data_IF_213180524423
#
_entry.id   IF_213180524423
#
_cell.length_a   1.000
_cell.length_b   1.000
_cell.length_c   1.000
_cell.angle_alpha   90.00
_cell.angle_beta   90.00
_cell.angle_gamma   90.00
#
_symmetry.space_group_name_H-M   'P 1'
#
loop_
_entity.id
_entity.type
_entity.pdbx_description
1 polymer ?
#
# COMPACT_ATOMS: atom_id res chain seq x y z
N UNK A 1 -19.66 -18.29 -0.85
CA UNK A 1 -20.70 -17.41 -0.47
C UNK A 1 -20.62 -17.61 1.06
N UNK A 2 -19.12 -17.93 1.48
CA UNK A 2 -18.40 -17.31 3.12
C UNK A 2 -17.68 -16.00 3.17
N UNK A 3 -17.54 -15.82 1.83
CA UNK A 3 -16.03 -14.47 1.82
C UNK A 3 -16.76 -13.41 2.04
N UNK A 4 -18.07 -12.86 1.90
CA UNK A 4 -18.74 -11.10 1.50
C UNK A 4 -18.86 -10.82 2.83
N UNK A 5 -19.35 -11.62 3.87
CA UNK A 5 -19.49 -11.88 5.29
C UNK A 5 -18.04 -11.18 6.03
N UNK A 6 -17.15 -11.87 5.70
CA UNK A 6 -15.83 -11.32 6.52
C UNK A 6 -15.15 -9.90 6.04
N UNK A 7 -15.50 -9.34 5.35
CA UNK A 7 -14.63 -7.82 5.07
C UNK A 7 -15.82 -7.10 5.60
N UNK A 8 -17.39 -7.30 5.15
CA UNK A 8 -18.21 -6.57 5.72
C UNK A 8 -18.20 -6.62 7.76
N UNK A 9 -17.92 -7.82 7.90
CA UNK A 9 -17.68 -7.51 9.28
C UNK A 9 -16.61 -6.83 10.05
N UNK A 10 -15.98 -7.19 9.44
CA UNK A 10 -14.36 -6.62 9.79
C UNK A 10 -14.28 -5.14 9.48
N UNK A 11 -15.21 -4.65 8.54
CA UNK A 11 -14.98 -2.89 8.33
C UNK A 11 -16.25 -2.39 9.23
N UNK A 12 -16.97 -3.58 9.46
CA UNK A 12 -18.27 -2.96 10.48
C UNK A 12 -17.41 -2.77 11.81
N UNK A 13 -17.21 -3.84 12.42
CA UNK A 13 -16.22 -3.89 13.59
C UNK A 13 -15.16 -2.72 13.70
N UNK A 14 -14.88 -2.47 12.91
CA UNK A 14 -13.49 -1.27 12.85
C UNK A 14 -14.60 0.01 13.04
N UNK A 15 -15.59 0.56 12.28
CA UNK A 15 -16.27 1.26 12.11
C UNK A 15 -17.11 1.66 13.43
N UNK A 16 -17.45 0.66 14.39
CA UNK A 16 -18.67 0.67 15.28
C UNK A 16 -17.69 1.74 16.31
N UNK A 17 -19.39 2.93 16.33
CA UNK A 17 -19.05 4.13 16.11
C UNK A 17 -19.04 4.53 17.73
N UNK A 18 -19.07 3.82 19.06
CA UNK A 18 -18.92 3.67 20.51
C UNK A 18 -17.39 3.64 20.11
N UNK A 19 -16.51 2.56 19.59
CA UNK A 19 -14.98 2.37 19.84
C UNK A 19 -14.28 3.82 19.36
N UNK A 20 -14.85 4.10 18.20
CA UNK A 20 -13.92 5.21 17.38
C UNK A 20 -14.40 6.36 17.90
N UNK A 21 -15.23 6.99 18.39
CA UNK A 21 -15.68 7.64 19.28
C UNK A 21 -15.45 8.32 20.63
N UNK A 22 -15.11 7.15 21.42
CA UNK A 22 -13.83 6.76 22.36
C UNK A 22 -12.69 6.86 21.74
N UNK A 23 -11.81 6.73 20.95
CA UNK A 23 -10.95 6.17 20.49
C UNK A 23 -10.59 8.18 19.97
N UNK A 24 -11.33 8.71 19.11
CA UNK A 24 -10.98 10.25 18.81
C UNK A 24 -11.29 11.02 20.22
N UNK A 25 -12.22 11.12 21.08
CA UNK A 25 -12.27 11.50 22.43
C UNK A 25 -10.41 11.76 23.57
N UNK A 26 -9.97 10.51 23.25
CA UNK A 26 -9.15 10.08 24.08
C UNK A 26 -8.04 10.60 23.06
N UNK A 27 -7.83 10.15 21.88
CA UNK A 27 -6.65 10.91 21.19
C UNK A 27 -6.60 11.80 19.97
N UNK A 28 -7.10 13.31 20.16
CA UNK A 28 -8.00 13.90 18.95
C UNK A 28 -6.94 14.41 18.01
N UNK A 29 -5.53 15.30 18.66
CA UNK A 29 -4.79 15.56 18.11
C UNK A 29 -3.99 14.67 16.67
N UNK A 30 -4.10 13.05 17.30
CA UNK A 30 -3.80 11.97 16.46
C UNK A 30 -4.66 11.89 15.24
N UNK A 31 -6.21 11.85 15.42
CA UNK A 31 -7.02 11.77 14.37
C UNK A 31 -6.92 13.08 13.64
N UNK A 32 -6.74 14.26 14.27
CA UNK A 32 -6.89 15.22 13.27
C UNK A 32 -5.09 15.69 12.77
N UNK A 33 -4.45 15.07 12.59
CA UNK A 33 -2.89 14.72 11.83
C UNK A 33 -3.40 13.74 11.01
N UNK A 34 -4.10 12.23 11.14
CA UNK A 34 -4.18 11.16 10.42
C UNK A 34 -5.13 11.81 9.01
N UNK A 35 -6.25 12.81 9.34
CA UNK A 35 -7.04 13.18 8.38
C UNK A 35 -6.24 14.52 7.47
N UNK A 36 -6.05 15.31 8.23
CA UNK A 36 -5.13 16.22 7.88
C UNK A 36 -3.93 15.87 6.35
N UNK A 37 -3.71 14.48 6.94
CA UNK A 37 -2.54 13.67 5.59
C UNK A 37 -3.08 13.03 4.57
N UNK A 38 -4.23 12.72 4.74
CA UNK A 38 -5.05 11.85 3.93
C UNK A 38 -6.12 12.83 3.05
N UNK A 39 -7.14 13.60 3.77
CA UNK A 39 -8.11 14.30 3.19
C UNK A 39 -7.79 15.13 1.49
N UNK A 40 -6.63 16.26 1.75
CA UNK A 40 -6.18 16.35 0.51
C UNK A 40 -6.16 15.69 -0.84
N UNK A 41 -5.43 14.57 -0.27
CA UNK A 41 -5.19 12.90 -1.66
C UNK A 41 -6.25 12.81 -1.60
N UNK A 42 -7.55 12.62 -0.73
CA UNK A 42 -8.73 11.94 -1.11
C UNK A 42 -9.88 12.66 -2.24
N UNK A 43 -9.65 14.24 -1.49
CA UNK A 43 -10.60 15.02 -2.62
C UNK A 43 -9.78 15.37 -3.64
N UNK A 44 -8.48 15.36 -4.07
CA UNK A 44 -7.74 15.41 -5.38
C UNK A 44 -8.18 14.27 -6.28
N UNK A 45 -8.11 13.24 -5.43
CA UNK A 45 -8.68 11.63 -5.64
C UNK A 45 -9.71 11.34 -6.55
N UNK A 46 -10.69 11.96 -5.64
CA UNK A 46 -12.45 12.04 -5.38
C UNK A 46 -12.63 12.79 -6.86
N UNK A 47 -11.77 13.59 -7.82
CA UNK A 47 -12.23 14.68 -8.42
C UNK A 47 -11.37 14.09 -9.82
N UNK A 48 -10.80 13.43 -10.12
CA UNK A 48 -10.12 12.72 -11.40
C UNK A 48 -8.97 13.33 -11.88
N UNK A 49 -8.46 14.45 -10.82
CA UNK A 49 -7.64 15.50 -11.33
C UNK A 49 -5.93 14.29 -11.89
N UNK A 50 -5.70 14.75 -13.22
CA UNK A 50 -4.23 13.99 -13.27
C UNK A 50 -3.03 15.02 -13.23
N UNK A 51 -2.47 15.88 -12.96
CA UNK A 51 -1.88 16.90 -12.61
C UNK A 51 -2.78 18.35 -11.62
N UNK A 52 -1.27 18.43 -10.77
CA UNK A 52 -1.50 18.96 -9.59
C UNK A 52 -2.37 20.68 -9.70
N UNK A 53 -1.45 21.25 -10.97
CA UNK A 53 -1.90 22.47 -11.28
C UNK A 53 -3.44 22.66 -12.07
N UNK A 54 -4.01 21.92 -12.70
CA UNK A 54 -5.56 21.90 -12.85
C UNK A 54 -6.28 21.80 -11.81
N UNK A 55 -5.60 20.37 -10.81
CA UNK A 55 -6.62 20.93 -9.15
C UNK A 55 -6.25 22.41 -8.46
N UNK A 56 -5.36 23.16 -8.67
CA UNK A 56 -5.24 23.88 -7.78
C UNK A 56 -5.72 25.15 -8.44
N UNK A 57 -5.64 25.43 -9.78
CA UNK A 57 -6.81 26.14 -10.82
C UNK A 57 -7.68 26.05 -10.38
N UNK A 58 -8.58 25.17 -10.33
CA UNK A 58 -9.85 24.53 -10.26
C UNK A 58 -10.48 25.12 -8.54
N UNK A 59 -9.42 24.71 -7.79
CA UNK A 59 -9.43 25.32 -6.07
C UNK A 59 -9.15 26.55 -5.86
N UNK A 60 -9.10 27.31 -6.71
CA UNK A 60 -8.48 28.75 -6.65
C UNK A 60 -7.91 29.11 -5.47
N UNK A 61 -6.82 28.29 -5.94
CA UNK A 61 -5.37 27.86 -4.77
C UNK A 61 -3.98 28.74 -5.50
N UNK A 62 -2.95 29.64 -4.50
CA UNK A 62 -1.76 29.94 -5.31
C UNK A 62 -1.39 28.87 -5.83
N UNK A 63 -0.09 28.77 -7.17
CA UNK A 63 0.59 27.67 -7.46
C UNK A 63 1.69 27.47 -6.68
N UNK A 64 1.82 27.87 -5.18
CA UNK A 64 2.70 27.32 -4.07
C UNK A 64 2.51 26.39 -3.78
N UNK A 65 0.78 25.83 -3.43
CA UNK A 65 0.60 25.20 -3.52
C UNK A 65 0.44 23.55 -4.10
N UNK A 66 1.14 23.48 -5.65
CA UNK A 66 1.06 22.39 -6.35
C UNK A 66 2.31 21.78 -5.43
N UNK A 67 3.32 22.05 -4.80
CA UNK A 67 4.14 21.54 -3.80
C UNK A 67 4.07 20.36 -2.87
N UNK A 68 2.89 21.12 -1.86
CA UNK A 68 2.09 21.40 -0.57
C UNK A 68 1.20 19.73 -0.96
N UNK A 69 0.28 19.68 -2.04
CA UNK A 69 -0.33 18.26 -3.12
C UNK A 69 0.26 17.41 -3.04
N UNK A 70 1.73 17.90 -3.82
CA UNK A 70 2.93 16.82 -4.15
C UNK A 70 3.02 15.67 -3.02
N UNK A 71 3.49 16.52 -2.39
CA UNK A 71 3.61 16.31 -0.54
C UNK A 71 2.59 15.03 -0.24
N UNK A 72 1.47 15.33 -0.47
CA UNK A 72 0.44 15.19 0.32
C UNK A 72 -0.38 13.54 -0.43
N UNK A 73 -0.01 13.81 -1.61
CA UNK A 73 -0.61 12.53 -2.75
C UNK A 73 0.61 11.60 -3.36
N UNK A 74 1.79 12.11 -3.51
CA UNK A 74 3.12 11.48 -4.11
C UNK A 74 3.90 11.01 -2.78
N UNK A 75 3.71 11.82 -1.78
CA UNK A 75 4.61 11.73 -0.40
C UNK A 75 4.05 10.34 0.49
N UNK A 76 2.40 9.98 0.25
CA UNK A 76 1.88 8.96 0.81
C UNK A 76 3.16 7.60 0.59
N UNK A 77 3.58 7.79 -0.26
CA UNK A 77 5.00 6.56 -0.71
C UNK A 77 5.96 6.52 0.81
N UNK A 78 5.94 7.49 1.21
CA UNK A 78 6.62 7.64 2.81
C UNK A 78 5.85 7.57 4.08
N UNK A 79 4.84 8.56 3.70
CA UNK A 79 3.90 8.72 4.98
C UNK A 79 3.30 8.03 5.33
N UNK A 80 2.55 7.20 4.45
CA UNK A 80 1.82 5.92 4.68
C UNK A 80 2.40 4.93 5.72
N UNK A 81 3.64 4.18 5.06
CA UNK A 81 4.14 3.26 5.81
C UNK A 81 5.21 3.90 7.38
N UNK A 82 5.40 5.54 7.12
CA UNK A 82 6.19 5.64 8.23
C UNK A 82 5.34 6.02 8.94
N UNK A 83 3.93 6.58 8.83
CA UNK A 83 3.30 7.30 9.78
C UNK A 83 2.68 6.03 10.65
N UNK A 84 2.32 5.06 9.79
CA UNK A 84 1.72 3.64 10.05
C UNK A 84 2.71 3.10 11.30
N UNK A 85 4.10 3.04 10.87
CA UNK A 85 5.29 2.97 12.08
C UNK A 85 4.66 3.23 13.28
N UNK A 86 5.28 5.01 13.21
CA UNK A 86 5.25 5.57 14.10
C UNK A 86 3.78 5.44 15.08
N UNK A 87 2.93 6.08 14.79
CA UNK A 87 1.63 5.48 15.11
C UNK A 87 0.99 4.53 16.01
N UNK A 88 1.67 3.50 15.38
CA UNK A 88 1.72 1.98 16.13
C UNK A 88 2.39 1.73 17.01
N UNK A 89 3.46 2.18 17.19
CA UNK A 89 4.63 2.63 18.23
C UNK A 89 3.92 2.91 19.56
N UNK A 90 3.09 4.17 18.90
CA UNK A 90 2.55 5.02 20.14
C UNK A 90 1.34 4.18 20.84
N UNK A 91 1.21 3.22 20.12
CA UNK A 91 -0.47 2.26 20.60
C UNK A 91 -1.65 2.73 19.72
N UNK A 92 -1.19 3.76 19.01
CA UNK A 92 -2.79 3.92 18.46
C UNK A 92 -2.55 3.36 17.11
N UNK A 93 -3.47 2.21 17.14
CA UNK A 93 -3.57 1.67 15.88
C UNK A 93 -4.54 1.79 15.19
N UNK A 94 -5.60 2.01 15.51
CA UNK A 94 -6.69 3.12 14.58
C UNK A 94 -6.31 4.53 13.40
N UNK A 95 -5.71 4.88 13.84
CA UNK A 95 -5.16 6.35 13.07
C UNK A 95 -3.80 5.96 12.34
N UNK A 96 -3.15 4.94 12.77
CA UNK A 96 -2.30 3.81 11.99
C UNK A 96 -2.74 3.52 10.76
N UNK A 97 -3.94 2.59 10.54
CA UNK A 97 -4.52 1.90 10.22
C UNK A 97 -5.18 3.05 8.89
N UNK A 98 -6.28 3.88 9.42
CA UNK A 98 -6.25 4.66 8.35
C UNK A 98 -5.67 5.00 7.62
N UNK A 99 -4.26 5.76 8.23
CA UNK A 99 -3.34 6.50 7.16
C UNK A 99 -2.95 5.44 6.26
N UNK A 100 -2.53 4.08 6.74
CA UNK A 100 -2.33 2.72 5.76
C UNK A 100 -3.09 2.59 4.93
N UNK A 101 -4.24 2.58 5.06
CA UNK A 101 -5.10 2.07 4.30
C UNK A 101 -5.37 3.29 2.79
N UNK A 102 -5.89 4.34 4.06
CA UNK A 102 -6.43 5.44 2.78
C UNK A 102 -5.01 5.83 1.58
N UNK A 103 -3.98 6.06 2.43
CA UNK A 103 -2.62 6.36 1.56
C UNK A 103 -2.13 5.53 0.73
N UNK A 104 -2.42 4.22 1.11
CA UNK A 104 -2.69 3.21 -0.53
C UNK A 104 -3.50 3.18 -1.46
N UNK A 105 -5.14 3.87 -0.83
CA UNK A 105 -5.92 3.98 -1.83
C UNK A 105 -5.62 5.37 -2.83
N UNK A 106 -5.03 5.99 -2.09
CA UNK A 106 -4.50 7.38 -2.73
C UNK A 106 -3.67 6.96 -3.84
N UNK A 107 -2.41 6.07 -3.56
CA UNK A 107 -1.54 6.00 -4.41
C UNK A 107 -2.26 4.77 -5.29
N UNK A 108 -3.12 3.73 -5.33
CA UNK A 108 -3.62 2.79 -6.38
C UNK A 108 -4.41 3.44 -7.25
N UNK A 109 -5.02 5.04 -6.88
CA UNK A 109 -6.47 5.66 -8.07
C UNK A 109 -5.29 6.92 -8.50
N UNK A 110 -3.77 7.26 -8.04
CA UNK A 110 -3.36 7.85 -8.96
C UNK A 110 -2.15 7.41 -9.74
N UNK A 111 -2.07 6.20 -10.35
CA UNK A 111 -1.07 5.11 -10.68
C UNK A 111 -0.21 6.59 -11.83
N UNK A 112 -0.41 7.25 -12.22
CA UNK A 112 0.42 8.27 -13.22
C UNK A 112 1.28 9.55 -12.30
N UNK A 113 1.24 9.53 -11.41
CA UNK A 113 1.79 10.19 -10.42
C UNK A 113 3.14 9.65 -10.12
N UNK A 114 3.29 8.39 -9.59
CA UNK A 114 3.73 7.03 -9.49
C UNK A 114 4.86 6.79 -10.45
N UNK A 115 4.03 6.91 -12.01
CA UNK A 115 4.63 6.05 -12.87
C UNK A 115 6.12 7.48 -13.52
N UNK A 116 5.45 8.59 -13.53
CA UNK A 116 6.20 10.03 -13.50
C UNK A 116 7.16 9.89 -12.46
N UNK A 117 7.42 9.50 -11.64
CA UNK A 117 8.48 9.29 -10.66
C UNK A 117 9.21 7.99 -10.77
N UNK A 118 8.81 6.82 -11.30
CA UNK A 118 9.51 5.90 -11.01
C UNK A 118 10.21 5.99 -12.88
N UNK A 119 9.72 6.58 -14.18
CA UNK A 119 10.91 6.51 -15.03
C UNK A 119 11.46 7.73 -15.02
N UNK A 120 11.57 8.25 -13.77
CA UNK A 120 12.78 9.47 -13.33
C UNK A 120 14.20 9.25 -12.52
N UNK A 121 13.97 8.16 -11.83
CA UNK A 121 14.70 7.98 -10.83
C UNK A 121 15.45 6.01 -11.04
N UNK A 122 14.46 5.06 -11.95
CA UNK A 122 14.67 3.90 -12.26
C UNK A 122 15.01 2.80 -11.16
N UNK A 123 15.73 2.02 -11.22
CA UNK A 123 16.15 0.64 -10.32
C UNK A 123 15.84 1.34 -9.20
N UNK A 124 17.12 2.36 -8.92
CA UNK A 124 16.84 3.10 -6.74
C UNK A 124 15.54 3.18 -6.47
N UNK A 125 14.27 3.49 -7.34
CA UNK A 125 13.13 3.92 -7.00
C UNK A 125 12.15 2.19 -6.31
N UNK A 126 12.78 1.50 -7.70
CA UNK A 126 11.66 0.15 -6.96
C UNK A 126 12.98 -0.38 -5.49
N UNK A 127 13.78 -0.28 -5.32
CA UNK A 127 14.42 -0.77 -3.75
C UNK A 127 13.69 0.36 -3.06
N UNK A 128 13.85 0.98 -3.18
CA UNK A 128 12.55 2.38 -2.55
C UNK A 128 11.65 1.68 -1.90
N UNK A 129 10.49 1.79 -2.70
CA UNK A 129 9.21 1.28 -2.94
C UNK A 129 9.51 -0.10 -1.94
N UNK A 130 10.27 -1.43 -2.26
CA UNK A 130 10.38 -2.43 -1.36
C UNK A 130 10.73 -2.02 -0.18
N UNK A 131 11.81 -1.10 -0.26
CA UNK A 131 12.40 -0.89 1.13
C UNK A 131 10.90 -0.40 2.32
N UNK A 132 10.27 0.40 1.78
CA UNK A 132 9.18 1.40 2.16
C UNK A 132 7.96 0.03 2.61
N UNK A 133 7.79 -1.17 2.01
CA UNK A 133 7.01 -1.84 2.55
C UNK A 133 7.33 -2.80 4.03
N UNK A 134 8.75 -2.47 4.06
CA UNK A 134 9.38 -3.35 5.56
C UNK A 134 8.61 -2.39 6.87
N UNK A 135 8.96 -1.26 6.98
CA UNK A 135 7.69 -0.32 7.94
C UNK A 135 6.58 -0.83 8.33
N UNK A 136 5.95 -1.38 6.98
CA UNK A 136 4.08 -1.68 7.41
C UNK A 136 4.29 -3.18 7.95
N UNK A 137 5.43 -4.10 7.34
CA UNK A 137 5.22 -5.93 7.36
C UNK A 137 5.74 -5.85 9.10
N UNK A 138 6.43 -4.83 9.55
CA UNK A 138 6.92 -4.84 11.07
C UNK A 138 6.09 -4.57 11.95
N UNK A 139 4.87 -3.57 11.73
CA UNK A 139 3.77 -3.58 12.13
C UNK A 139 2.71 -4.72 12.66
N UNK A 140 2.39 -5.48 11.50
CA UNK A 140 2.33 -6.65 11.03
C UNK A 140 2.78 -7.68 12.37
N UNK A 141 3.97 -7.64 12.39
CA UNK A 141 4.78 -9.14 13.18
C UNK A 141 4.58 -8.43 14.55
N UNK A 142 4.98 -7.30 14.87
CA UNK A 142 4.57 -6.53 16.24
C UNK A 142 3.42 -6.66 17.17
N UNK A 143 2.05 -6.74 16.73
CA UNK A 143 0.97 -6.98 16.75
C UNK A 143 0.51 -7.64 18.21
N UNK A 144 1.26 -9.10 18.57
CA UNK A 144 1.25 -9.36 19.28
C UNK A 144 1.43 -9.03 21.17
N UNK A 145 2.18 -7.48 20.72
CA UNK A 145 2.78 -6.54 21.64
C UNK A 145 1.25 -5.38 21.97
N UNK A 146 0.43 -5.29 20.80
CA UNK A 146 -0.11 -4.49 20.71
C UNK A 146 -1.58 -4.73 20.51
N UNK A 147 -2.26 -5.68 20.43
CA UNK A 147 -3.19 -5.81 20.57
C UNK A 147 -4.14 -7.45 21.25
N UNK A 148 -5.00 -7.08 22.01
CA UNK A 148 -5.39 -8.39 22.89
C UNK A 148 -5.89 -9.53 22.32
N UNK A 149 -5.56 -10.74 22.49
CA UNK A 149 -6.03 -11.82 21.44
C UNK A 149 -7.55 -11.88 21.46
N UNK A 150 -7.79 -12.03 20.35
CA UNK A 150 -8.89 -11.48 20.30
C UNK A 150 -9.55 -11.77 18.51
N UNK A 151 -10.81 -11.64 18.31
CA UNK A 151 -11.31 -11.63 16.99
C UNK A 151 -10.71 -10.36 16.57
N UNK A 152 -10.94 -8.90 17.03
CA UNK A 152 -10.24 -7.90 16.57
C UNK A 152 -8.85 -7.59 16.43
N UNK A 153 -8.12 -9.03 16.80
CA UNK A 153 -7.05 -8.85 16.54
C UNK A 153 -6.45 -9.48 15.06
N UNK A 154 -7.66 -10.08 14.28
CA UNK A 154 -7.58 -10.90 12.94
C UNK A 154 -7.82 -10.04 12.50
N UNK A 155 -9.31 -9.01 12.98
CA UNK A 155 -9.54 -7.92 11.78
C UNK A 155 -8.48 -6.62 11.22
N UNK A 156 -7.97 -6.65 12.69
CA UNK A 156 -6.89 -5.28 12.35
C UNK A 156 -5.54 -6.20 11.86
N UNK A 157 -5.41 -7.33 11.65
CA UNK A 157 -4.51 -8.21 10.71
C UNK A 157 -4.92 -7.62 9.52
N UNK A 158 -6.09 -8.52 8.84
CA UNK A 158 -6.25 -8.58 7.75
C UNK A 158 -6.55 -6.92 7.33
N UNK A 159 -7.36 -6.01 7.61
CA UNK A 159 -7.23 -4.78 7.32
C UNK A 159 -5.45 -4.42 6.49
N UNK A 160 -4.72 -4.50 7.39
CA UNK A 160 -3.18 -4.15 7.45
C UNK A 160 -2.53 -5.22 6.25
N UNK A 161 -2.89 -5.99 6.26
CA UNK A 161 -2.71 -6.73 5.41
C UNK A 161 -2.99 -6.74 3.65
N UNK A 162 -4.22 -6.32 3.48
CA UNK A 162 -4.90 -5.75 2.38
C UNK A 162 -4.09 -4.67 2.04
N UNK A 163 -4.21 -3.60 3.19
CA UNK A 163 -3.27 -2.37 2.90
C UNK A 163 -1.77 -2.94 2.44
N UNK A 164 -1.21 -3.34 2.60
CA UNK A 164 -0.10 -3.62 2.14
C UNK A 164 0.04 -4.15 0.90
N UNK A 165 -0.93 -5.24 0.92
CA UNK A 165 -1.34 -5.92 -0.82
C UNK A 165 -1.42 -4.20 -1.84
N UNK A 166 -2.03 -3.43 -1.13
CA UNK A 166 -2.66 -2.09 -2.25
C UNK A 166 -1.64 -1.51 -2.19
N UNK A 167 -0.74 -1.10 -1.62
CA UNK A 167 0.43 -0.78 -1.48
C UNK A 167 1.53 -0.95 -2.11
N UNK A 168 1.90 -2.16 -2.26
CA UNK A 168 3.02 -2.30 -2.75
C UNK A 168 1.75 -2.75 -4.19
N UNK A 169 0.87 -3.20 -4.84
CA UNK A 169 0.19 -3.06 -5.94
C UNK A 169 0.62 -2.08 -6.75
N UNK A 170 0.40 -0.68 -5.84
CA UNK A 170 0.12 0.86 -6.45
C UNK A 170 1.53 0.89 -6.52
N UNK A 171 2.64 0.35 -6.08
CA UNK A 171 3.84 0.75 -6.12
C UNK A 171 5.37 -0.01 -6.55
N UNK A 172 4.83 -1.28 -6.13
CA UNK A 172 6.17 -2.28 -6.27
C UNK A 172 6.23 -2.89 -8.07
N UNK A 173 4.58 -2.96 -8.11
CA UNK A 173 4.76 -3.38 -9.28
C UNK A 173 4.90 -2.84 -10.22
N UNK A 174 4.59 -1.25 -10.76
CA UNK A 174 4.87 -0.56 -11.71
C UNK A 174 6.58 0.04 -11.50
N UNK A 175 7.14 -0.58 -10.57
CA UNK A 175 8.40 0.66 -10.72
C UNK A 175 9.52 -0.64 -11.08
N UNK A 176 9.02 -2.01 -10.35
CA UNK A 176 9.91 -3.02 -10.79
C UNK A 176 9.74 -3.90 -12.53
N UNK A 177 8.00 -3.18 -12.85
CA UNK A 177 8.25 -2.99 -14.38
C UNK A 177 9.58 -1.93 -15.08
N UNK A 178 9.55 -1.09 -14.65
CA UNK A 178 10.76 0.25 -15.11
C UNK A 178 12.13 -0.30 -14.54
N UNK A 179 12.24 -0.63 -13.53
CA UNK A 179 13.33 -1.65 -13.42
C UNK A 179 14.03 -2.87 -14.16
N UNK A 180 13.28 -3.61 -14.48
CA UNK A 180 13.36 -4.61 -15.17
C UNK A 180 13.25 -4.16 -16.72
N UNK A 181 13.03 -3.57 -17.21
CA UNK A 181 12.90 -2.79 -18.29
C UNK A 181 14.04 -1.80 -18.82
N UNK A 182 14.98 -1.12 -17.71
CA UNK A 182 16.15 -0.52 -17.60
C UNK A 182 17.40 -1.92 -17.92
N UNK A 183 17.35 -2.74 -17.22
CA UNK A 183 17.84 -3.83 -17.29
C UNK A 183 18.23 -4.32 -18.42
N UNK A 184 16.83 -5.15 -18.81
CA UNK A 184 16.96 -6.11 -19.66
C UNK A 184 16.24 -5.66 -21.19
N UNK A 185 16.32 -4.44 -21.50
CA UNK A 185 16.03 -3.78 -23.19
C UNK A 185 17.20 -3.03 -23.51
N UNK A 186 18.13 -3.37 -24.06
CA UNK A 186 19.03 -2.82 -24.78
C UNK A 186 18.98 -1.88 -25.87
N UNK A 187 17.73 -1.86 -26.46
CA UNK A 187 17.59 -0.28 -27.38
C UNK A 187 17.25 0.61 -26.89
N UNK A 188 17.78 1.52 -26.58
CA UNK A 188 18.14 3.48 -26.35
C UNK A 188 17.04 4.00 -27.05
N UNK A 189 15.75 3.42 -27.12
CA UNK A 189 14.47 4.26 -26.93
C UNK A 189 14.20 4.05 -26.03
N UNK A 190 14.14 5.09 -25.29
CA UNK A 190 13.46 5.12 -23.48
C UNK A 190 11.90 4.49 -23.97
N UNK A 191 11.44 3.07 -23.09
CA UNK A 191 10.11 2.11 -23.76
C UNK A 191 9.35 3.48 -23.01
N UNK A 192 8.78 4.36 -23.59
CA UNK A 192 7.63 4.97 -23.08
C UNK A 192 6.97 3.81 -22.65
N UNK A 193 6.46 3.54 -21.48
CA UNK A 193 5.59 3.16 -21.11
C UNK A 193 4.32 3.81 -21.30
N UNK A 194 3.92 4.00 -22.49
CA UNK A 194 2.90 5.22 -22.86
C UNK A 194 1.66 4.47 -22.04
N UNK A 195 1.11 3.69 -21.76
CA UNK A 195 0.12 2.96 -21.39
C UNK A 195 0.27 1.77 -19.52
N UNK A 196 0.80 2.80 -18.43
CA UNK A 196 0.20 2.08 -17.42
C UNK A 196 -0.99 1.98 -16.87
N UNK A 197 -1.46 0.46 -17.82
CA UNK A 197 -2.67 0.09 -17.71
C UNK A 197 -2.34 -0.48 -16.32
N UNK A 198 -3.52 -0.86 -15.05
CA UNK A 198 -2.24 -1.30 -13.78
C UNK A 198 -3.48 -2.86 -13.90
N UNK A 199 -4.38 -2.79 -14.93
CA UNK A 199 -4.57 -4.40 -15.21
C UNK A 199 -4.44 -4.87 -16.69
N UNK A 200 -4.39 -3.45 -17.37
CA UNK A 200 -3.72 -4.39 -18.93
C UNK A 200 -2.13 -4.78 -18.59
N UNK A 201 -2.23 -6.26 -19.18
CA UNK A 201 -1.03 -7.20 -19.07
C UNK A 201 -0.41 -6.79 -20.27
N UNK A 202 -0.14 -5.64 -20.92
CA UNK A 202 0.55 -5.22 -22.25
C UNK A 202 1.46 -4.29 -21.68
N UNK A 203 2.57 -4.78 -21.63
CA UNK A 203 3.60 -3.57 -21.58
C UNK A 203 4.48 -4.60 -23.32
N UNK A 204 3.78 -3.81 -24.18
CA UNK A 204 4.61 -4.06 -25.56
C UNK A 204 5.88 -3.78 -25.38
N UNK A 205 6.89 -4.91 -25.39
CA UNK A 205 8.47 -4.54 -25.59
C UNK A 205 9.22 -5.19 -25.19
N UNK A 206 9.46 -5.85 -24.16
CA UNK A 206 9.95 -6.97 -23.29
C UNK A 206 9.53 -8.01 -22.44
N UNK A 207 10.40 -9.20 -22.75
CA UNK A 207 9.47 -10.28 -22.29
C UNK A 207 10.01 -10.02 -20.43
N UNK A 208 10.96 -9.69 -20.13
CA UNK A 208 11.16 -9.09 -18.85
C UNK A 208 9.75 -8.34 -18.16
N UNK A 209 9.32 -8.01 -18.70
CA UNK A 209 8.25 -6.56 -18.24
C UNK A 209 7.01 -8.12 -17.66
N UNK A 210 6.98 -9.54 -18.02
CA UNK A 210 6.23 -10.24 -17.48
C UNK A 210 6.45 -10.79 -16.20
N UNK A 211 7.91 -10.45 -15.49
CA UNK A 211 8.24 -11.04 -14.17
C UNK A 211 8.05 -9.27 -13.57
N UNK A 212 7.19 -8.22 -13.62
CA UNK A 212 7.00 -7.13 -12.88
C UNK A 212 6.18 -7.72 -11.44
N UNK A 213 5.25 -8.72 -11.25
CA UNK A 213 4.84 -9.08 -10.44
C UNK A 213 5.77 -10.48 -9.38
N UNK A 214 6.44 -10.48 -9.93
CA UNK A 214 7.54 -11.33 -8.83
C UNK A 214 8.12 -10.96 -7.71
N UNK A 215 8.12 -9.47 -7.41
CA UNK A 215 8.33 -8.84 -5.97
C UNK A 215 6.86 -8.91 -5.29
N UNK A 216 5.95 -9.51 -5.93
CA UNK A 216 4.41 -9.70 -5.24
C UNK A 216 4.96 -10.41 -4.68
N UNK A 217 4.99 -12.00 -4.94
CA UNK A 217 5.20 -12.78 -4.36
C UNK A 217 6.06 -12.96 -3.17
N UNK A 218 7.08 -12.21 -2.94
CA UNK A 218 8.11 -12.05 -1.88
C UNK A 218 6.90 -11.26 -0.54
N UNK A 219 6.31 -10.30 -0.97
CA UNK A 219 5.59 -9.41 -0.10
C UNK A 219 4.74 -10.03 0.33
N UNK A 220 3.96 -11.14 -0.04
CA UNK A 220 2.57 -12.21 0.11
C UNK A 220 3.74 -13.27 0.99
N UNK A 221 4.49 -13.49 0.89
CA UNK A 221 5.19 -14.37 1.58
C UNK A 221 6.08 -13.80 3.19
N UNK A 222 6.07 -12.51 2.69
CA UNK A 222 6.45 -11.72 4.34
C UNK A 222 5.48 -11.44 4.45
N UNK A 223 4.22 -10.91 4.23
CA UNK A 223 3.04 -11.01 5.14
C UNK A 223 2.44 -12.13 5.28
N UNK A 224 2.45 -13.27 4.99
CA UNK A 224 1.86 -14.52 5.41
C UNK A 224 3.37 -14.97 6.89
N UNK A 225 4.05 -14.90 6.72
CA UNK A 225 4.96 -14.97 7.95
C UNK A 225 5.27 -13.94 8.93
N UNK A 226 4.76 -12.77 8.53
CA UNK A 226 4.47 -11.83 9.12
C UNK A 226 2.95 -12.05 10.65
N UNK A 227 1.94 -12.79 9.20
CA UNK A 227 0.38 -13.09 9.72
C UNK A 227 0.53 -13.87 11.03
N UNK A 228 -0.53 -13.74 11.69
CA UNK A 228 -0.47 -14.21 13.78
C UNK A 228 -1.07 -16.14 13.20
N UNK A 229 -1.58 -16.83 12.07
CA UNK A 229 -2.08 -18.03 11.80
C UNK A 229 -0.79 -18.57 10.94
N UNK A 230 -0.12 -17.39 10.25
CA UNK A 230 0.73 -17.66 9.02
C UNK A 230 2.15 -18.93 9.14
N UNK A 231 2.50 -18.57 10.22
CA UNK A 231 3.62 -19.91 10.17
C UNK A 231 3.15 -21.19 9.96
N UNK A 232 1.66 -21.15 10.76
CA UNK A 232 0.82 -22.73 10.38
C UNK A 232 0.30 -22.91 9.20
N UNK A 233 0.20 -22.06 8.44
CA UNK A 233 -0.55 -22.38 7.03
C UNK A 233 0.32 -22.16 6.37
N UNK A 234 1.79 -21.67 6.41
CA UNK A 234 3.07 -21.57 5.70
C UNK A 234 3.67 -22.81 6.02
N UNK A 235 3.52 -23.37 6.75
CA UNK A 235 3.98 -24.81 7.14
C UNK A 235 3.02 -25.84 6.75
N UNK A 236 2.11 -26.05 6.99
CA UNK A 236 0.55 -26.95 5.76
C UNK A 236 0.75 -26.92 4.22
N UNK A 237 1.27 -25.87 4.26
CA UNK A 237 1.46 -26.01 2.50
C UNK A 237 2.91 -26.25 2.44
N UNK A 238 3.77 -25.96 2.85
CA UNK A 238 5.42 -27.01 2.70
C UNK A 238 5.28 -27.78 3.09
N UNK A 239 4.42 -28.37 4.00
CA UNK A 239 4.31 -30.16 4.27
C UNK A 239 3.61 -30.80 2.78
N UNK A 240 2.24 -30.04 2.37
CA UNK A 240 1.73 -30.65 1.21
C UNK A 240 2.35 -30.42 0.44
N UNK A 241 3.21 -29.47 0.06
CA UNK A 241 3.90 -29.48 -1.50
C UNK A 241 5.23 -30.93 -0.96
N UNK A 242 5.85 -30.84 0.04
CA UNK A 242 6.71 -31.68 0.69
C UNK A 242 5.94 -33.32 0.50
N UNK A 243 4.65 -33.37 0.10
CA UNK A 243 4.60 -34.88 0.70
C UNK A 243 3.86 -34.63 -1.19
N UNK A 244 3.83 -33.84 -1.65
CA UNK A 244 3.38 -34.05 -3.16
C UNK A 244 4.68 -34.01 -3.92
N UNK A 245 5.81 -34.13 -3.52
CA UNK A 245 6.83 -34.17 -4.15
C UNK A 245 8.15 -35.15 -4.04
N UNK A 246 7.49 -35.98 -3.04
CA UNK A 246 7.47 -37.36 -2.79
C UNK A 246 7.12 -38.62 -2.77
N UNK A 247 5.77 -38.41 -3.68
CA UNK A 247 5.08 -39.60 -4.44
C UNK A 247 5.17 -39.14 -5.69
N UNK A 248 6.70 -38.50 -6.01
CA UNK A 248 6.91 -38.53 -7.64
C UNK A 248 8.57 -39.25 -7.51
#
# INVERSE_FOLDING_TARGET
>A
MAEEYILDDVIEEFFDEDTLLSNIKNNPFKWTISLALILPGMIYTSQGYTDYSTAISDWGLPTNFELFLEILITGQLMIAPISCYLFSRTGNVAPALLIAMAGSAILVANPHEIARMSQGLGTPFALFCLAMTAPMIWVLKGKKKLLDPGKERIAWCSLLAISILMFSSATVVPSSGVALAELNCDDGIGAMINQFDFFAGSIQGCDAATYRYAPMLFIVGAIAWAWPRGKEIIGEIIDDIVEHAIEH
#
